data_IF_293801053860
#
_entry.id   IF_293801053860
#
_cell.length_a   1.000
_cell.length_b   1.000
_cell.length_c   1.000
_cell.angle_alpha   90.00
_cell.angle_beta   90.00
_cell.angle_gamma   90.00
#
_symmetry.space_group_name_H-M   'P 1'
#
loop_
_entity.id
_entity.type
_entity.pdbx_description
1 polymer ?
#
# COMPACT_ATOMS: atom_id res chain seq x y z
N UNK A 1 -21.64 -2.83 -8.58
CA UNK A 1 -20.80 -3.72 -7.39
C UNK A 1 -20.46 -5.11 -8.01
N UNK A 2 -20.81 -6.26 -8.64
CA UNK A 2 -20.06 -7.31 -9.01
C UNK A 2 -19.12 -7.04 -10.59
N UNK A 3 -19.32 -6.00 -11.22
CA UNK A 3 -17.97 -5.68 -12.18
C UNK A 3 -16.82 -4.93 -11.55
N UNK A 4 -17.23 -4.02 -10.81
CA UNK A 4 -16.16 -3.53 -9.77
C UNK A 4 -15.17 -4.54 -9.09
N UNK A 5 -16.13 -5.72 -8.46
CA UNK A 5 -15.45 -6.57 -7.63
C UNK A 5 -14.85 -7.29 -8.59
N UNK A 6 -14.76 -7.57 -9.69
CA UNK A 6 -14.06 -8.18 -10.70
C UNK A 6 -12.96 -7.92 -11.43
N UNK A 7 -13.28 -6.42 -11.47
CA UNK A 7 -12.40 -5.64 -11.88
C UNK A 7 -10.93 -5.42 -10.68
N UNK A 8 -11.33 -5.41 -9.35
CA UNK A 8 -9.95 -5.30 -8.41
C UNK A 8 -9.44 -6.66 -8.36
N UNK A 9 -10.01 -7.43 -8.73
CA UNK A 9 -9.32 -8.79 -8.73
C UNK A 9 -8.92 -8.86 -9.89
N UNK A 10 -9.03 -8.20 -10.86
CA UNK A 10 -8.31 -8.75 -12.62
C UNK A 10 -7.12 -7.38 -12.66
N UNK A 11 -7.30 -6.58 -12.22
CA UNK A 11 -7.20 -5.20 -12.56
C UNK A 11 -4.80 -5.18 -11.96
N UNK A 12 -4.53 -6.17 -11.51
CA UNK A 12 -3.38 -6.34 -11.32
C UNK A 12 -2.28 -7.49 -11.67
N UNK A 13 -3.69 -8.17 -12.50
CA UNK A 13 -3.07 -9.50 -13.13
C UNK A 13 -2.61 -9.50 -14.94
N UNK A 14 -3.94 -8.83 -15.39
CA UNK A 14 -4.30 -8.58 -17.21
C UNK A 14 -4.49 -6.88 -17.21
N UNK A 15 -3.73 -6.30 -18.58
CA UNK A 15 -3.69 -5.86 -19.35
C UNK A 15 -4.54 -5.87 -20.13
N UNK A 16 -5.68 -4.82 -20.53
CA UNK A 16 -6.20 -4.88 -21.79
C UNK A 16 -5.24 -4.04 -22.97
N UNK A 17 -5.66 -4.93 -24.61
CA UNK A 17 -4.74 -4.76 -26.01
C UNK A 17 -5.80 -3.01 -26.38
N UNK A 18 -5.28 -2.08 -26.47
CA UNK A 18 -6.42 -0.89 -26.87
C UNK A 18 -6.51 -1.24 -28.67
N UNK A 19 -7.48 -1.02 -29.16
CA UNK A 19 -7.19 -1.57 -30.60
C UNK A 19 -6.92 -0.32 -31.44
N UNK A 20 -6.38 0.92 -30.40
CA UNK A 20 -5.81 2.34 -30.95
C UNK A 20 -3.90 1.85 -30.88
N UNK A 21 -3.35 0.46 -30.83
CA UNK A 21 -2.08 0.87 -29.64
C UNK A 21 -2.15 0.88 -28.43
N UNK A 22 -1.40 0.36 -28.09
CA UNK A 22 -0.96 0.60 -26.40
C UNK A 22 -2.02 -0.51 -25.30
N UNK A 23 -1.63 -0.58 -23.92
CA UNK A 23 -2.37 -1.34 -23.02
C UNK A 23 -3.08 -0.52 -21.95
N UNK A 24 -4.33 -1.07 -21.35
CA UNK A 24 -4.95 -0.05 -20.29
C UNK A 24 -5.07 -1.20 -19.18
N UNK A 25 -5.28 -0.76 -17.94
CA UNK A 25 -5.43 -1.58 -17.10
C UNK A 25 -7.38 -1.89 -17.06
N UNK A 26 -7.14 -2.92 -16.23
CA UNK A 26 -8.70 -3.21 -16.60
C UNK A 26 -9.88 -2.84 -15.43
N UNK A 27 -9.01 -1.26 -15.05
CA UNK A 27 -9.66 -0.46 -14.01
C UNK A 27 -11.33 -0.02 -14.84
N UNK A 28 -12.08 0.09 -13.29
CA UNK A 28 -13.09 0.60 -14.14
C UNK A 28 -13.59 1.69 -12.93
N UNK A 29 -14.63 2.94 -13.97
CA UNK A 29 -15.52 3.88 -13.07
C UNK A 29 -16.77 3.52 -13.11
N UNK A 30 -16.65 3.00 -11.98
CA UNK A 30 -18.39 2.50 -12.06
C UNK A 30 -18.98 3.80 -11.24
N UNK A 31 -20.15 4.29 -11.38
CA UNK A 31 -21.29 5.06 -10.89
C UNK A 31 -22.88 4.23 -10.56
N UNK A 32 -23.16 4.15 -9.47
CA UNK A 32 -24.46 3.54 -9.39
C UNK A 32 -25.63 4.61 -8.80
N UNK A 33 -26.58 5.13 -9.33
CA UNK A 33 -27.62 5.84 -8.72
C UNK A 33 -29.08 4.85 -8.12
N UNK A 34 -29.26 4.82 -6.90
CA UNK A 34 -30.29 4.07 -6.60
C UNK A 34 -31.27 4.66 -5.40
N UNK A 35 -33.02 4.90 -5.16
CA UNK A 35 -33.13 5.24 -4.27
C UNK A 35 -32.89 4.68 -2.75
N UNK A 36 -33.15 5.37 -1.86
CA UNK A 36 -33.18 5.05 -0.02
C UNK A 36 -33.84 3.84 -0.29
N UNK A 37 -33.37 2.99 0.79
CA UNK A 37 -34.28 1.75 0.86
C UNK A 37 -34.20 0.49 -0.32
N UNK A 38 -33.44 0.65 -1.29
CA UNK A 38 -32.90 -0.73 -2.42
C UNK A 38 -31.90 -1.38 -2.12
N UNK A 39 -31.27 -1.29 -0.98
CA UNK A 39 -30.62 -2.13 0.04
C UNK A 39 -29.24 -2.02 -0.80
N UNK A 40 -28.78 -0.81 -1.72
CA UNK A 40 -27.63 -1.09 -2.08
C UNK A 40 -26.72 -1.25 -1.14
N UNK A 41 -26.37 -0.78 -0.05
CA UNK A 41 -25.40 -1.40 1.21
C UNK A 41 -25.42 -2.69 1.14
N UNK A 42 -26.02 -3.54 0.81
CA UNK A 42 -26.60 -4.79 1.60
C UNK A 42 -25.86 -5.56 0.36
N UNK A 43 -26.34 -5.17 -0.80
CA UNK A 43 -24.94 -5.62 -1.92
C UNK A 43 -24.25 -5.85 -2.36
N UNK A 44 -23.81 -4.54 -1.77
CA UNK A 44 -22.24 -3.98 -1.97
C UNK A 44 -21.61 -5.02 -0.97
N UNK A 45 -21.66 -4.45 0.39
CA UNK A 45 -21.01 -5.69 1.33
C UNK A 45 -21.24 -7.08 0.72
N UNK A 46 -22.14 -7.67 0.92
CA UNK A 46 -22.46 -8.85 -0.38
C UNK A 46 -21.28 -9.49 -0.83
N UNK A 47 -21.01 -8.56 -1.70
CA UNK A 47 -20.26 -8.43 -3.00
C UNK A 47 -19.11 -8.40 -2.62
N UNK A 48 -18.62 -7.51 -2.22
CA UNK A 48 -17.10 -7.25 -1.91
C UNK A 48 -16.72 -7.99 -0.39
N UNK A 49 -17.48 -8.54 0.28
CA UNK A 49 -16.80 -9.04 1.30
C UNK A 49 -15.82 -10.14 1.38
N UNK A 50 -16.20 -10.94 0.68
CA UNK A 50 -14.36 -11.88 0.39
C UNK A 50 -13.33 -11.12 -0.31
N UNK A 51 -12.82 -9.69 -0.54
CA UNK A 51 -12.16 -8.91 -0.61
C UNK A 51 -11.80 -8.33 0.54
N UNK A 52 -12.77 -7.77 1.36
CA UNK A 52 -12.47 -7.21 2.86
C UNK A 52 -12.22 -8.10 3.79
N UNK A 53 -12.34 -9.75 3.19
CA UNK A 53 -11.83 -10.74 4.23
C UNK A 53 -10.33 -11.10 3.69
N UNK A 54 -9.68 -10.61 2.84
CA UNK A 54 -8.55 -10.90 2.09
C UNK A 54 -8.30 -9.70 2.85
N UNK A 55 -8.55 -8.22 3.00
CA UNK A 55 -7.65 -7.26 3.77
C UNK A 55 -7.46 -7.42 4.90
N UNK A 56 -8.18 -8.24 5.00
CA UNK A 56 -8.84 -7.99 7.14
C UNK A 56 -7.45 -8.86 7.14
N UNK A 57 -7.24 -10.21 6.48
CA UNK A 57 -6.24 -11.16 6.48
C UNK A 57 -4.65 -10.67 6.56
N UNK A 58 -4.61 -10.13 5.49
CA UNK A 58 -3.29 -9.42 5.26
C UNK A 58 -2.94 -8.61 6.21
N UNK A 59 -3.63 -7.95 6.75
CA UNK A 59 -3.11 -7.06 7.49
C UNK A 59 -2.73 -7.40 9.13
N UNK A 60 -3.83 -8.93 9.73
CA UNK A 60 -3.48 -9.60 10.70
C UNK A 60 -2.37 -10.27 10.44
N UNK A 61 -1.65 -10.89 9.28
CA UNK A 61 -0.64 -11.01 8.68
C UNK A 61 0.89 -10.38 9.24
N UNK A 62 0.38 -8.87 8.76
CA UNK A 62 1.32 -8.19 8.53
C UNK A 62 1.73 -7.74 10.00
N UNK A 63 0.65 -7.53 11.01
CA UNK A 63 0.61 -7.29 12.55
C UNK A 63 1.81 -8.32 13.16
N UNK A 64 1.14 -9.73 13.09
CA UNK A 64 2.14 -10.79 13.57
C UNK A 64 3.66 -10.47 13.27
N UNK A 65 3.97 -10.44 11.50
CA UNK A 65 5.35 -10.31 10.83
C UNK A 65 6.14 -9.04 11.64
N UNK A 66 4.73 -7.61 11.82
CA UNK A 66 5.54 -6.59 12.71
C UNK A 66 5.69 -6.45 14.32
N UNK A 67 5.28 -7.44 14.92
CA UNK A 67 5.17 -7.88 16.11
C UNK A 67 7.02 -7.82 16.76
N UNK A 68 7.84 -8.80 15.91
CA UNK A 68 9.03 -8.89 16.19
C UNK A 68 9.80 -7.56 15.68
N UNK A 69 9.30 -6.77 14.75
CA UNK A 69 9.69 -5.65 14.26
C UNK A 69 11.01 -4.76 14.85
N UNK A 70 10.11 -4.12 15.97
CA UNK A 70 10.61 -3.38 16.87
C UNK A 70 11.58 -3.74 17.84
N UNK A 71 11.68 -5.34 17.82
CA UNK A 71 12.37 -5.76 18.70
C UNK A 71 13.44 -5.96 17.92
N UNK A 72 13.22 -6.26 16.62
CA UNK A 72 14.57 -6.61 15.77
C UNK A 72 15.47 -4.93 15.53
N UNK A 73 14.66 -4.53 14.93
CA UNK A 73 15.05 -2.50 15.11
C UNK A 73 16.02 -2.56 16.47
N UNK A 74 15.64 -2.91 17.10
CA UNK A 74 16.57 -2.13 18.80
C UNK A 74 18.05 -2.44 18.61
N UNK A 75 17.67 -4.33 18.29
CA UNK A 75 18.96 -5.20 18.13
C UNK A 75 19.69 -4.46 17.35
N UNK A 76 19.21 -4.42 16.10
CA UNK A 76 19.78 -3.69 14.83
C UNK A 76 20.59 -2.49 15.16
N UNK A 77 19.85 -1.11 15.85
CA UNK A 77 20.08 0.01 16.05
C UNK A 77 21.68 -0.34 17.16
N UNK A 78 21.19 -1.23 18.59
CA UNK A 78 22.61 -1.49 19.07
C UNK A 78 23.59 -2.19 18.57
N UNK A 79 23.17 -2.88 17.83
CA UNK A 79 24.99 -3.73 16.93
C UNK A 79 25.85 -2.28 15.58
N UNK A 80 24.69 -1.70 15.18
CA UNK A 80 25.03 -0.79 14.64
C UNK A 80 25.93 0.70 15.23
N UNK A 81 25.19 0.59 16.45
CA UNK A 81 25.95 2.18 17.22
C UNK A 81 27.43 1.16 17.99
N UNK A 82 27.12 0.09 18.18
CA UNK A 82 28.44 -0.76 18.32
C UNK A 82 29.99 -0.35 17.66
N UNK A 83 29.54 -1.02 16.40
CA UNK A 83 30.41 -1.18 14.93
C UNK A 83 30.79 0.85 14.71
N UNK A 84 30.22 1.19 14.80
CA UNK A 84 30.27 2.62 14.93
C UNK A 84 31.08 3.07 16.05
N UNK A 85 31.14 2.55 16.74
CA UNK A 85 31.88 3.30 18.01
C UNK A 85 33.38 2.31 17.70
N UNK A 86 33.42 1.26 17.38
CA UNK A 86 34.59 0.59 17.02
C UNK A 86 35.13 1.46 15.48
N UNK A 87 34.69 1.65 14.76
CA UNK A 87 35.33 2.33 13.40
C UNK A 87 35.34 3.63 14.12
N UNK A 88 34.82 4.86 14.80
CA UNK A 88 35.34 6.01 15.53
C UNK A 88 36.78 5.67 16.42
N UNK A 89 36.68 4.75 16.87
CA UNK A 89 38.26 4.26 18.01
C UNK A 89 39.44 4.15 16.99
N UNK A 90 39.01 3.45 16.13
CA UNK A 90 40.15 2.90 15.06
C UNK A 90 41.04 3.94 14.31
N UNK A 91 39.77 4.81 13.76
CA UNK A 91 40.27 5.85 13.22
C UNK A 91 40.89 6.94 13.82
N UNK A 92 40.75 7.16 15.11
CA UNK A 92 41.85 7.99 16.46
C UNK A 92 43.21 7.68 16.37
N UNK A 93 42.98 5.96 16.26
CA UNK A 93 43.88 5.01 16.79
C UNK A 93 44.89 5.04 15.55
N UNK A 94 44.20 5.36 13.83
CA UNK A 94 45.43 5.38 12.78
C UNK A 94 45.58 3.57 12.87
N UNK A 95 44.68 3.04 13.31
CA UNK A 95 44.34 1.35 12.88
C UNK A 95 43.73 0.84 12.26
N UNK A 96 43.84 -0.30 11.31
CA UNK A 96 43.36 -0.55 10.35
C UNK A 96 41.76 -0.96 10.31
N UNK A 97 40.80 -0.78 9.57
CA UNK A 97 39.87 -0.15 9.80
C UNK A 97 38.92 -1.41 8.40
N UNK A 98 39.31 -2.22 7.68
CA UNK A 98 38.72 -2.85 6.58
C UNK A 98 38.07 -3.98 7.22
N UNK A 99 38.22 -4.43 8.53
CA UNK A 99 37.20 -5.72 8.83
C UNK A 99 36.10 -4.85 9.69
N UNK A 100 36.41 -3.87 10.11
CA UNK A 100 35.23 -3.04 10.51
C UNK A 100 34.04 -2.05 10.04
N UNK A 101 34.48 -2.19 8.33
CA UNK A 101 33.59 -1.35 7.30
C UNK A 101 33.10 -2.52 6.84
N UNK A 102 33.61 -3.87 6.84
CA UNK A 102 32.99 -5.02 6.34
C UNK A 102 31.96 -5.43 7.25
N UNK A 103 32.21 -5.05 8.34
CA UNK A 103 30.93 -5.82 9.26
C UNK A 103 30.06 -4.91 9.14
N UNK A 104 30.11 -3.26 9.27
CA UNK A 104 29.35 -2.25 9.71
C UNK A 104 27.96 -2.58 8.13
N UNK A 105 29.05 -2.32 6.85
CA UNK A 105 28.24 -3.01 5.50
C UNK A 105 27.57 -4.30 5.65
N UNK A 106 27.46 -4.93 6.72
CA UNK A 106 26.67 -6.34 6.80
C UNK A 106 25.68 -5.88 7.78
N UNK A 107 25.77 -5.14 8.86
CA UNK A 107 25.03 -4.86 9.49
C UNK A 107 23.75 -3.94 8.96
N UNK A 108 24.40 -2.99 7.89
CA UNK A 108 23.74 -1.96 6.87
C UNK A 108 22.29 -2.79 6.34
N UNK A 109 23.31 -3.74 5.70
CA UNK A 109 22.35 -4.84 4.99
C UNK A 109 21.35 -5.52 5.75
N UNK A 110 22.01 -5.77 6.61
CA UNK A 110 20.55 -6.89 7.54
C UNK A 110 19.52 -5.85 8.46
N UNK A 111 19.49 -4.54 7.72
CA UNK A 111 18.23 -3.15 8.59
C UNK A 111 16.80 -4.44 8.25
N UNK A 112 16.09 -4.13 9.48
CA UNK A 112 14.92 -4.65 9.42
C UNK A 112 14.24 -3.96 8.52
N UNK A 113 13.47 -4.64 7.91
CA UNK A 113 11.98 -3.63 7.48
C UNK A 113 10.83 -4.11 7.62
N UNK A 114 10.07 -3.11 7.97
CA UNK A 114 8.03 -3.30 8.14
C UNK A 114 7.72 -3.96 6.89
N UNK A 115 6.52 -5.04 7.54
CA UNK A 115 5.98 -5.61 6.60
C UNK A 115 4.69 -4.14 6.25
N UNK A 116 4.26 -4.07 5.21
CA UNK A 116 3.20 -3.63 4.85
C UNK A 116 1.97 -4.42 3.96
N UNK A 117 1.19 -4.36 5.27
CA UNK A 117 0.04 -5.16 4.62
C UNK A 117 -0.49 -5.04 3.49
N UNK A 118 -0.75 -5.50 1.82
CA UNK A 118 -1.46 -5.39 0.92
C UNK A 118 -3.21 -5.31 0.93
N UNK A 119 -3.60 -3.78 0.55
CA UNK A 119 -4.41 -3.37 0.67
C UNK A 119 -5.31 -3.13 -0.57
N UNK A 120 -6.49 -3.64 -1.07
CA UNK A 120 -7.53 -3.98 -2.20
C UNK A 120 -8.35 -2.45 -2.31
N UNK A 121 -9.34 -2.63 -0.63
CA UNK A 121 -10.17 -1.45 -0.84
C UNK A 121 -9.81 -0.45 0.18
N UNK A 122 -10.23 1.16 -0.55
CA UNK A 122 -10.48 2.13 0.14
C UNK A 122 -11.45 2.36 0.43
N UNK A 123 -12.43 2.26 1.20
CA UNK A 123 -13.91 2.50 1.62
C UNK A 123 -14.46 4.00 2.15
N UNK A 124 -14.93 4.90 1.33
CA UNK A 124 -15.05 6.15 2.42
C UNK A 124 -13.55 6.81 2.45
N UNK A 125 -12.93 7.04 1.56
CA UNK A 125 -11.53 7.51 2.04
C UNK A 125 -11.00 8.44 1.11
N UNK A 126 -10.23 9.86 1.46
CA UNK A 126 -9.77 10.46 0.38
C UNK A 126 -8.89 9.70 -0.69
N UNK A 127 -8.65 10.57 -1.66
CA UNK A 127 -8.03 10.32 -3.21
C UNK A 127 -6.47 10.22 -2.11
N UNK A 128 -6.27 11.28 -2.13
CA UNK A 128 -4.80 11.13 -1.24
C UNK A 128 -4.24 10.10 -0.61
N UNK A 129 -4.92 9.44 0.78
CA UNK A 129 -5.31 8.36 1.40
C UNK A 129 -4.78 6.75 0.15
N UNK A 130 -5.71 7.05 -0.94
CA UNK A 130 -5.67 6.34 -1.81
C UNK A 130 -4.23 6.12 -2.53
N UNK A 131 -3.79 7.13 -2.73
CA UNK A 131 -2.33 7.34 -3.44
C UNK A 131 -1.56 6.61 -2.50
N UNK A 132 -1.30 7.59 -1.47
CA UNK A 132 -0.22 6.85 -0.14
C UNK A 132 -0.20 5.37 -0.12
N UNK A 133 -1.56 4.99 -0.18
CA UNK A 133 -1.43 3.12 -0.32
C UNK A 133 -0.73 2.94 -1.41
N UNK A 134 -1.23 3.11 -2.22
CA UNK A 134 -1.21 2.49 -3.82
C UNK A 134 0.68 2.47 -3.65
N UNK A 135 1.45 3.71 -3.53
CA UNK A 135 2.42 4.12 -3.59
C UNK A 135 3.43 3.18 -2.58
N UNK A 136 3.04 2.86 -1.39
CA UNK A 136 3.81 2.01 -0.02
C UNK A 136 3.42 0.73 0.23
N UNK A 137 1.72 0.53 -0.29
CA UNK A 137 1.59 -0.99 0.18
C UNK A 137 1.35 -1.68 -1.33
N UNK A 138 0.17 -1.90 -2.23
CA UNK A 138 -0.19 -2.47 -3.07
C UNK A 138 -0.55 -1.60 -4.30
N UNK A 139 -0.43 -1.26 -5.52
CA UNK A 139 0.01 -0.67 -6.64
C UNK A 139 -1.33 -0.72 -7.48
N UNK A 140 -2.41 -1.57 -7.04
CA UNK A 140 -3.79 -1.91 -7.55
C UNK A 140 -4.84 -1.94 -6.35
N UNK A 141 -5.57 -0.61 -6.12
CA UNK A 141 -6.72 -0.52 -5.54
C UNK A 141 -8.19 -0.37 -6.27
N UNK A 142 -8.86 -0.19 -5.19
CA UNK A 142 -10.51 0.16 -5.10
C UNK A 142 -10.76 1.48 -4.45
N UNK A 143 -11.79 2.41 -4.75
CA UNK A 143 -11.99 3.37 -3.66
C UNK A 143 -13.30 3.61 -4.25
N UNK A 144 -14.25 2.75 -3.16
CA UNK A 144 -15.45 2.50 -2.59
C UNK A 144 -16.31 3.39 -2.10
N UNK A 145 -17.16 4.52 -2.30
CA UNK A 145 -17.57 5.42 -1.61
C UNK A 145 -19.34 5.08 -1.51
N UNK A 146 -19.37 4.94 -0.46
CA UNK A 146 -21.47 4.82 -0.18
C UNK A 146 -21.89 6.12 -0.35
N UNK A 147 -21.08 7.08 -0.66
CA UNK A 147 -22.49 8.03 -1.42
C UNK A 147 -21.13 9.22 -1.73
N UNK A 148 -21.79 9.63 -3.86
CA UNK A 148 -20.58 10.18 -4.06
C UNK A 148 -20.69 11.27 -3.92
N UNK A 149 -21.27 12.34 -3.02
CA UNK A 149 -21.15 13.52 -2.59
C UNK A 149 -20.12 13.89 -2.06
N UNK A 150 -19.73 13.10 -1.53
CA UNK A 150 -18.23 12.76 -0.62
C UNK A 150 -16.62 12.92 -1.38
N UNK A 151 -16.97 12.28 -2.88
CA UNK A 151 -15.92 12.14 -3.66
C UNK A 151 -16.03 13.10 -4.95
N UNK A 152 -17.52 13.81 -5.11
CA UNK A 152 -17.64 14.69 -6.16
C UNK A 152 -18.28 16.08 -5.41
N UNK A 153 -17.64 16.28 -3.98
CA UNK A 153 -17.92 17.82 -3.73
C UNK A 153 -16.77 18.48 -4.16
N UNK A 154 -17.14 20.09 -3.91
CA UNK A 154 -16.27 20.74 -4.53
C UNK A 154 -14.93 21.13 -3.82
N UNK A 155 -15.27 20.20 -2.93
CA UNK A 155 -13.44 20.26 -1.90
C UNK A 155 -12.39 19.45 -2.52
N UNK A 156 -12.83 18.54 -3.17
CA UNK A 156 -12.19 17.51 -4.20
C UNK A 156 -12.36 17.62 -5.33
N UNK A 157 -12.80 18.93 -5.99
CA UNK A 157 -12.76 19.17 -7.38
C UNK A 157 -11.00 19.21 -7.68
N UNK A 158 -9.90 19.54 -6.48
CA UNK A 158 -8.51 19.76 -7.06
C UNK A 158 -8.35 18.11 -7.08
N UNK A 159 -8.50 17.28 -6.48
CA UNK A 159 -8.19 16.00 -6.37
C UNK A 159 -9.09 14.91 -7.63
N UNK A 160 -9.36 15.54 -8.36
CA UNK A 160 -10.23 14.84 -9.67
C UNK A 160 -9.31 14.52 -10.86
N UNK A 161 -8.39 15.65 -11.07
CA UNK A 161 -6.95 15.18 -11.90
C UNK A 161 -6.30 14.09 -11.38
N UNK A 162 -5.97 14.37 -10.52
CA UNK A 162 -5.02 13.44 -9.73
C UNK A 162 -5.74 11.95 -9.90
N UNK A 163 -7.08 11.66 -9.28
CA UNK A 163 -7.99 10.56 -9.83
C UNK A 163 -7.68 9.70 -11.45
N UNK A 164 -7.50 11.05 -11.99
CA UNK A 164 -7.73 10.68 -13.41
C UNK A 164 -6.08 10.00 -14.21
N UNK A 165 -5.22 10.60 -13.39
CA UNK A 165 -3.80 10.50 -13.84
C UNK A 165 -3.35 8.77 -12.53
N UNK A 166 -4.27 8.28 -12.10
CA UNK A 166 -4.10 7.29 -11.40
C UNK A 166 -4.48 6.17 -12.76
N UNK A 167 -5.66 6.46 -12.97
CA UNK A 167 -6.22 5.68 -13.90
C UNK A 167 -5.83 5.09 -15.12
N UNK A 168 -5.03 5.84 -15.33
CA UNK A 168 -4.03 6.10 -16.71
C UNK A 168 -2.78 5.24 -17.00
#
# INVERSE_FOLDING_TARGET
AILGAMSIACQHLIDVDCPGGGRSPTSLFLLTSAHSGERKSTIENFIFKPIFDIDHRNRLRAEKDNQLFDRDMMVWKAKLSQVRRELDAALSDYSPVDDIEDRLADVLRSKPTRTVAPRFIYRDESIRNLQIGMATSWPSAALVASESTGLLSPRNEESLPSLSAIWD
#
